data_IF_734143797778
#
_entry.id   IF_734143797778
#
_cell.length_a   1.000
_cell.length_b   1.000
_cell.length_c   1.000
_cell.angle_alpha   90.00
_cell.angle_beta   90.00
_cell.angle_gamma   90.00
#
_symmetry.space_group_name_H-M   'P 1'
#
loop_
_entity.id
_entity.type
_entity.pdbx_description
1 polymer ?
#
# COMPACT_ATOMS: atom_id res chain seq x y z
N UNK A 1 -8.74 4.63 14.96
CA UNK A 1 -7.99 4.99 13.99
C UNK A 1 -8.59 5.03 12.60
N UNK A 2 -9.00 6.08 11.49
CA UNK A 2 -9.99 5.15 10.38
C UNK A 2 -8.79 5.06 9.23
N UNK A 3 -8.86 4.08 8.50
CA UNK A 3 -8.08 3.94 7.06
C UNK A 3 -7.46 5.09 6.36
N UNK A 4 -9.24 5.70 5.99
CA UNK A 4 -8.80 7.14 5.18
C UNK A 4 -8.04 7.79 6.02
N UNK A 5 -7.72 8.41 7.13
CA UNK A 5 -7.13 9.02 7.59
C UNK A 5 -5.76 8.79 7.71
N UNK A 6 -5.74 7.57 8.05
CA UNK A 6 -4.13 6.80 7.72
C UNK A 6 -3.61 7.32 6.29
N UNK A 7 -4.32 6.90 5.45
CA UNK A 7 -4.38 7.34 3.57
C UNK A 7 -3.77 8.34 3.17
N UNK A 8 -4.53 9.39 3.98
CA UNK A 8 -4.51 10.77 3.78
C UNK A 8 -3.47 11.24 4.16
N UNK A 9 -3.21 10.73 5.52
CA UNK A 9 -1.94 11.40 6.19
C UNK A 9 -0.93 11.04 5.52
N UNK A 10 -0.91 9.34 4.51
CA UNK A 10 0.66 8.96 3.88
C UNK A 10 0.64 9.22 2.85
N UNK A 11 -0.52 10.24 1.90
CA UNK A 11 -0.42 10.98 0.95
C UNK A 11 -0.06 12.79 1.14
N UNK A 12 -0.33 12.70 1.94
CA UNK A 12 0.24 14.26 2.33
C UNK A 12 1.35 14.41 2.83
N UNK A 13 1.94 13.53 3.67
CA UNK A 13 3.28 13.30 4.20
C UNK A 13 4.51 12.98 2.78
N UNK A 14 3.86 12.64 1.69
CA UNK A 14 4.23 12.79 0.00
C UNK A 14 4.51 14.19 -0.07
N UNK A 15 5.01 14.78 0.74
CA UNK A 15 6.15 16.00 0.03
C UNK A 15 7.34 15.54 -1.51
N UNK A 16 7.03 15.78 -2.17
CA UNK A 16 8.02 15.61 -3.13
C UNK A 16 9.40 16.17 -3.05
N UNK A 17 9.16 15.96 -1.80
CA UNK A 17 11.12 16.65 -1.63
C UNK A 17 12.53 15.94 -1.70
N UNK A 18 12.10 14.92 -2.16
CA UNK A 18 13.17 13.78 -2.39
C UNK A 18 12.76 12.83 -3.28
N UNK A 19 13.75 12.88 -4.76
CA UNK A 19 14.10 11.92 -5.77
C UNK A 19 14.02 10.46 -5.29
N UNK A 20 14.47 10.15 -4.04
CA UNK A 20 14.86 8.72 -3.08
C UNK A 20 13.32 8.44 -2.88
N UNK A 21 12.37 7.38 -3.20
CA UNK A 21 11.42 6.63 -2.91
C UNK A 21 11.13 6.42 -1.28
N UNK A 22 12.88 6.29 -0.31
CA UNK A 22 13.21 6.09 0.84
C UNK A 22 12.15 6.46 1.92
N UNK A 23 12.00 7.56 2.11
CA UNK A 23 10.69 7.96 3.22
C UNK A 23 9.50 7.27 3.04
N UNK A 24 8.39 6.87 1.55
CA UNK A 24 8.00 5.62 1.75
C UNK A 24 8.24 4.89 2.16
N UNK A 25 9.29 3.91 1.62
CA UNK A 25 9.39 2.53 2.18
C UNK A 25 9.50 2.72 3.86
N UNK A 26 10.08 3.64 4.48
CA UNK A 26 9.86 3.52 5.90
C UNK A 26 8.66 3.84 6.81
N UNK A 27 8.08 4.44 6.18
CA UNK A 27 6.92 4.62 7.05
C UNK A 27 6.20 3.32 6.59
N UNK A 28 5.83 2.84 5.43
CA UNK A 28 5.00 1.26 5.32
C UNK A 28 6.62 0.19 6.32
N UNK A 29 7.19 0.09 6.44
CA UNK A 29 7.94 -0.51 7.50
C UNK A 29 7.55 -0.64 8.78
N UNK A 30 6.95 0.88 9.26
CA UNK A 30 6.08 0.55 10.63
C UNK A 30 4.62 -0.16 10.56
N UNK A 31 4.02 -0.10 9.49
CA UNK A 31 2.69 -0.38 9.74
C UNK A 31 2.66 -2.46 9.62
N UNK A 32 1.52 -3.16 10.12
CA UNK A 32 1.11 -4.21 10.70
C UNK A 32 0.43 -4.44 8.78
N UNK A 33 0.62 -5.77 8.84
CA UNK A 33 -0.14 -6.59 7.77
C UNK A 33 -1.69 -5.90 7.21
N UNK A 34 -2.30 -5.68 8.48
CA UNK A 34 -3.74 -5.66 8.52
C UNK A 34 -3.95 -4.41 7.65
N UNK A 35 -2.98 -3.19 8.46
CA UNK A 35 -2.60 -1.43 7.97
C UNK A 35 -2.44 -1.49 6.37
N UNK A 36 -1.09 -2.95 6.00
CA UNK A 36 -1.31 -2.88 4.87
C UNK A 36 -2.11 -3.13 3.81
N UNK A 37 -3.24 -4.13 4.41
CA UNK A 37 -4.07 -4.92 3.29
C UNK A 37 -4.89 -4.52 3.15
N UNK A 38 -5.48 -3.16 4.58
CA UNK A 38 -6.27 -1.97 4.61
C UNK A 38 -6.39 -0.85 3.49
N UNK A 39 -4.99 -0.47 3.68
CA UNK A 39 -4.80 0.33 2.45
C UNK A 39 -4.74 0.12 0.98
N UNK A 40 -4.39 -1.45 0.83
CA UNK A 40 -4.45 -2.01 -0.52
C UNK A 40 -5.90 -1.97 -1.08
N UNK A 41 -6.75 -2.19 -0.07
CA UNK A 41 -8.41 -2.14 -0.26
C UNK A 41 -8.91 -0.60 -0.61
N UNK A 42 -8.51 0.21 0.47
CA UNK A 42 -8.92 1.78 -0.19
C UNK A 42 -7.95 2.33 -1.77
N UNK A 43 -7.00 1.54 -2.43
CA UNK A 43 -6.47 1.97 -3.51
C UNK A 43 -7.64 1.11 -4.41
N UNK A 44 -7.81 0.22 -4.40
CA UNK A 44 -9.20 -0.48 -5.30
C UNK A 44 -10.37 -0.26 -5.20
N UNK A 45 -10.86 -0.06 -4.12
CA UNK A 45 -12.28 0.86 -3.77
C UNK A 45 -11.90 2.27 -4.94
N UNK A 46 -13.22 3.00 -5.48
CA UNK A 46 -13.29 4.05 -5.95
C UNK A 46 -12.73 5.62 -5.03
N UNK A 47 -12.86 5.35 -3.58
CA UNK A 47 -12.75 6.26 -2.50
C UNK A 47 -11.17 6.60 -3.10
N UNK A 48 -9.93 6.95 -3.99
CA UNK A 48 -9.33 7.68 -4.08
C UNK A 48 -9.38 8.81 -4.64
N UNK A 49 -10.40 9.68 -4.04
CA UNK A 49 -10.54 11.28 -4.65
C UNK A 49 -9.15 11.18 -4.25
N UNK A 50 -8.42 11.42 -5.22
CA UNK A 50 -6.92 12.45 -5.64
C UNK A 50 -6.67 13.44 -4.41
N UNK A 51 -6.25 13.83 -3.05
CA UNK A 51 -6.61 14.71 -2.66
C UNK A 51 -5.67 15.98 -3.13
N UNK A 52 -6.97 17.01 -3.91
CA UNK A 52 -6.32 18.27 -4.47
C UNK A 52 -4.83 18.71 -3.71
N UNK A 53 -3.72 18.23 -4.15
CA UNK A 53 -2.34 19.19 -3.84
C UNK A 53 -1.53 19.05 -5.00
N UNK A 54 -0.77 19.66 -5.08
CA UNK A 54 0.17 20.05 -6.46
C UNK A 54 0.49 18.92 -7.52
N UNK A 55 0.61 17.58 -6.86
CA UNK A 55 1.46 16.37 -7.12
C UNK A 55 0.71 15.23 -6.55
N UNK A 56 -0.84 14.30 -6.47
CA UNK A 56 -0.72 13.64 -6.38
C UNK A 56 -0.30 12.23 -6.35
N UNK A 57 0.27 11.39 -5.19
CA UNK A 57 0.84 10.14 -5.41
C UNK A 57 -0.12 9.17 -5.98
N UNK A 58 -0.29 8.83 -7.42
CA UNK A 58 -1.41 8.27 -8.57
C UNK A 58 -1.43 6.98 -7.44
N UNK A 59 -2.60 5.99 -7.44
CA UNK A 59 -3.27 4.62 -7.32
C UNK A 59 -1.72 3.43 -7.83
N UNK A 60 -1.68 4.32 -8.66
CA UNK A 60 -0.39 3.08 -9.37
C UNK A 60 0.64 3.30 -8.60
N UNK A 61 1.19 4.14 -7.80
CA UNK A 61 2.66 4.62 -7.68
C UNK A 61 2.29 3.80 -6.03
N UNK A 62 1.34 4.16 -5.25
CA UNK A 62 0.73 3.51 -4.40
C UNK A 62 1.04 2.09 -4.06
N UNK A 63 0.49 1.54 -4.83
CA UNK A 63 0.30 -0.27 -5.60
C UNK A 63 1.59 -0.28 -5.22
N UNK A 64 2.93 0.37 -6.10
CA UNK A 64 4.28 0.09 -6.56
C UNK A 64 4.74 -0.21 -5.33
N UNK A 65 4.68 0.78 -4.54
CA UNK A 65 5.44 0.82 -2.97
C UNK A 65 4.89 -0.12 -2.22
N UNK A 66 3.47 -0.23 -2.04
CA UNK A 66 2.96 -1.38 -1.20
C UNK A 66 3.40 -3.02 -1.61
N UNK A 67 3.06 -3.20 -2.95
CA UNK A 67 3.99 -4.83 -3.46
C UNK A 67 5.13 -4.61 -2.92
N UNK A 68 6.04 -3.52 -3.33
CA UNK A 68 7.32 -3.96 -2.63
C UNK A 68 7.54 -3.85 -1.69
N UNK A 69 7.09 -3.22 -0.40
CA UNK A 69 6.85 -3.37 1.05
C UNK A 69 6.73 -5.16 1.28
N UNK A 70 5.13 -5.45 0.84
CA UNK A 70 5.06 -6.96 1.02
C UNK A 70 5.92 -7.64 0.30
N UNK A 71 6.36 -7.82 -0.91
CA UNK A 71 7.82 -8.82 -1.48
C UNK A 71 8.86 -8.76 -0.09
N UNK A 72 8.90 -7.73 0.02
CA UNK A 72 9.99 -7.30 1.18
C UNK A 72 9.72 -8.77 2.55
N UNK A 73 8.18 -8.39 2.96
CA UNK A 73 8.09 -9.53 4.32
C UNK A 73 8.10 -11.00 3.77
N UNK A 74 7.19 -11.02 2.70
CA UNK A 74 6.45 -12.21 2.46
C UNK A 74 6.84 -12.16 0.69
N UNK A 75 8.26 -12.45 0.46
CA UNK A 75 8.97 -13.33 -1.17
C UNK A 75 8.54 -14.18 -1.84
N UNK A 76 7.87 -14.82 -1.20
CA UNK A 76 7.16 -16.35 -1.47
C UNK A 76 5.95 -16.04 -1.63
N UNK A 77 5.07 -15.86 -0.66
CA UNK A 77 3.66 -15.63 -0.60
C UNK A 77 3.20 -14.28 -1.45
N UNK A 78 4.74 -13.41 -1.76
CA UNK A 78 4.05 -12.42 -2.80
C UNK A 78 4.29 -13.05 -4.23
N UNK A 79 5.09 -13.99 -4.62
CA UNK A 79 5.49 -14.29 -6.08
C UNK A 79 4.36 -15.32 -6.49
N UNK A 80 3.75 -16.06 -5.34
CA UNK A 80 2.69 -17.09 -6.13
C UNK A 80 1.43 -16.14 -5.85
N UNK A 81 1.02 -14.86 -5.07
CA UNK A 81 0.34 -14.17 -5.34
C UNK A 81 -0.13 -13.13 -6.64
N UNK A 82 1.17 -12.92 -7.26
CA UNK A 82 2.21 -12.23 -8.39
C UNK A 82 1.44 -13.17 -9.17
N UNK A 83 1.32 -14.35 -9.39
CA UNK A 83 0.84 -15.35 -10.47
C UNK A 83 -0.52 -16.21 -10.80
N UNK A 84 -1.16 -15.44 -9.67
CA UNK A 84 -2.83 -15.40 -9.37
C UNK A 84 -3.60 -14.86 -9.85
N UNK A 85 -4.89 -15.63 -10.37
CA UNK A 85 -5.91 -14.27 -10.89
C UNK A 85 -6.26 -13.24 -9.70
N UNK A 86 -5.77 -13.09 -8.90
CA UNK A 86 -6.20 -12.14 -7.94
C UNK A 86 -5.47 -11.06 -7.70
N UNK A 87 -4.01 -11.56 -8.56
CA UNK A 87 -3.25 -10.24 -8.55
C UNK A 87 -3.65 -9.32 -9.90
N UNK A 88 -4.29 -10.21 -10.92
CA UNK A 88 -4.78 -9.85 -12.00
C UNK A 88 -5.88 -8.96 -12.02
N UNK A 89 -7.06 -9.07 -11.02
CA UNK A 89 -8.14 -8.36 -10.26
C UNK A 89 -7.91 -6.96 -9.63
N UNK A 90 -6.38 -6.88 -9.16
CA UNK A 90 -6.05 -6.12 -7.90
C UNK A 90 -6.59 -6.18 -6.81
N UNK A 91 -7.36 -7.45 -6.82
CA UNK A 91 -7.73 -7.96 -5.21
C UNK A 91 -6.44 -8.10 -4.20
N UNK A 92 -6.73 -7.61 -3.05
CA UNK A 92 -5.15 -7.70 -1.66
C UNK A 92 -4.49 -9.06 -1.80
N UNK A 93 -3.04 -9.55 -1.53
CA UNK A 93 -2.88 -10.26 -0.96
C UNK A 93 -3.82 -11.37 0.21
N UNK A 94 -4.54 -12.00 0.19
CA UNK A 94 -5.54 -12.20 1.38
C UNK A 94 -4.33 -12.54 2.22
N UNK A 95 -3.10 -13.34 2.34
CA UNK A 95 -2.42 -13.72 3.16
C UNK A 95 -2.09 -11.96 4.13
N UNK A 96 -2.31 -11.13 3.96
CA UNK A 96 -1.84 -9.90 4.54
C UNK A 96 -3.31 -9.87 5.81
N UNK A 97 -4.50 -10.75 5.49
CA UNK A 97 -5.60 -10.22 5.90
C UNK A 97 -5.41 -11.30 6.98
N UNK A 98 -5.17 -13.02 7.21
CA UNK A 98 -4.50 -13.92 8.22
C UNK A 98 -3.41 -13.06 8.89
N UNK A 99 -2.83 -11.50 8.87
CA UNK A 99 -1.69 -11.08 9.32
C UNK A 99 -1.28 -11.52 10.80
N UNK A 100 -0.48 -12.52 11.15
CA UNK A 100 -0.48 -12.79 12.15
C UNK A 100 0.62 -11.55 13.19
N UNK A 101 -1.06 -11.30 14.22
CA UNK A 101 0.02 -10.31 14.84
C UNK A 101 0.08 -11.65 16.76
N UNK A 102 1.03 -12.43 15.62
CA UNK A 102 1.83 -13.34 16.98
C UNK A 102 2.87 -12.59 17.70
#
# INVERSE_FOLDING_TARGET
MGIQRLLVNWLTRFRPASPNGSLAGSVLRTWSDSQLYAVWRATTTDSYRAAAGPRPITVAQARQLLIAEIERRYPVQTRTWLTSPAALTGEPPEFLRTGQDS
#
